data_IF_472349729913
#
_entry.id   IF_472349729913
#
_cell.length_a   1.000
_cell.length_b   1.000
_cell.length_c   1.000
_cell.angle_alpha   90.00
_cell.angle_beta   90.00
_cell.angle_gamma   90.00
#
_symmetry.space_group_name_H-M   'P 1'
#
loop_
_entity.id
_entity.type
_entity.pdbx_description
1 polymer ?
#
# COMPACT_ATOMS: atom_id res chain seq x y z
N UNK A 1 15.20 -12.43 -4.21
CA UNK A 1 15.29 -12.95 -3.17
C UNK A 1 14.22 -12.86 -2.61
N UNK A 2 13.38 -14.58 -2.03
CA UNK A 2 12.38 -14.59 -1.66
C UNK A 2 12.20 -13.74 -0.27
N UNK A 3 11.01 -13.69 0.14
CA UNK A 3 10.74 -13.81 1.58
C UNK A 3 9.42 -14.57 2.24
N UNK A 4 9.59 -15.08 2.74
CA UNK A 4 8.12 -15.19 3.81
C UNK A 4 6.93 -14.37 3.58
N UNK A 5 5.48 -14.34 4.03
CA UNK A 5 4.70 -13.63 4.35
C UNK A 5 4.85 -12.93 5.54
N UNK A 6 5.18 -13.75 6.89
CA UNK A 6 5.34 -13.14 7.89
C UNK A 6 6.81 -11.98 8.16
N UNK A 7 7.91 -12.34 6.99
CA UNK A 7 9.26 -11.72 6.97
C UNK A 7 8.80 -10.24 6.38
N UNK A 8 7.50 -10.65 4.86
CA UNK A 8 7.66 -9.40 4.01
C UNK A 8 6.97 -8.24 4.90
N UNK A 9 5.65 -9.00 5.92
CA UNK A 9 4.86 -7.95 6.60
C UNK A 9 5.90 -7.45 7.93
N UNK A 10 7.19 -7.83 8.63
CA UNK A 10 7.49 -7.28 9.40
C UNK A 10 8.49 -6.07 9.09
N UNK A 11 8.52 -6.02 7.42
CA UNK A 11 9.37 -5.07 6.52
C UNK A 11 8.92 -3.55 6.26
N UNK A 12 7.32 -4.30 6.54
CA UNK A 12 6.21 -2.91 6.51
C UNK A 12 6.39 -1.93 7.41
N UNK A 13 6.28 -0.81 6.66
CA UNK A 13 6.21 0.57 7.84
C UNK A 13 5.51 0.20 8.98
N UNK A 14 4.26 -0.42 8.78
CA UNK A 14 3.12 -0.87 9.80
C UNK A 14 2.79 -2.00 9.38
N UNK A 15 3.46 -3.17 10.18
CA UNK A 15 2.78 -4.77 10.27
C UNK A 15 1.71 -4.44 10.40
N UNK A 16 0.91 -5.74 9.97
CA UNK A 16 -0.38 -5.70 9.78
C UNK A 16 -0.86 -7.52 10.09
N UNK A 17 -1.70 -7.83 10.29
CA UNK A 17 -1.76 -9.22 10.97
C UNK A 17 -1.64 -9.96 9.23
N UNK A 18 -1.36 -11.20 9.35
CA UNK A 18 -1.01 -12.27 8.28
C UNK A 18 -2.61 -12.41 7.63
N UNK A 19 -3.45 -12.52 8.04
CA UNK A 19 -5.06 -12.09 6.96
C UNK A 19 -4.99 -11.19 6.74
N UNK A 20 -5.01 -10.12 7.21
CA UNK A 20 -5.02 -8.80 6.34
C UNK A 20 -4.38 -9.18 4.95
N UNK A 21 -2.58 -9.74 5.29
CA UNK A 21 -1.88 -9.50 4.12
C UNK A 21 -2.38 -10.37 3.01
N UNK A 22 -2.44 -11.98 3.55
CA UNK A 22 -3.26 -12.70 2.93
C UNK A 22 -4.75 -12.60 1.43
N UNK A 23 -5.46 -10.79 2.60
CA UNK A 23 -6.47 -10.54 1.90
C UNK A 23 -5.97 -9.35 0.69
N UNK A 24 -4.95 -8.67 1.11
CA UNK A 24 -4.72 -8.07 0.32
C UNK A 24 -3.82 -8.80 -0.95
N UNK A 25 -3.17 -10.12 -0.89
CA UNK A 25 -2.84 -10.84 -1.74
C UNK A 25 -4.01 -11.52 -2.80
N UNK A 26 -4.87 -11.90 -2.14
CA UNK A 26 -6.38 -11.97 -2.54
C UNK A 26 -7.01 -11.08 -3.94
N UNK A 27 -6.70 -9.64 -3.21
CA UNK A 27 -7.50 -9.06 -3.99
C UNK A 27 -6.54 -7.86 -5.14
N UNK A 28 -5.33 -8.81 -5.26
CA UNK A 28 -4.33 -8.27 -6.30
C UNK A 28 -3.38 -7.02 -5.90
N UNK A 29 -3.60 -6.00 -4.86
CA UNK A 29 -3.10 -4.98 -3.93
C UNK A 29 -1.64 -5.70 -3.24
N UNK A 30 -1.05 -6.21 -4.13
CA UNK A 30 0.37 -6.67 -4.14
C UNK A 30 1.20 -6.84 -5.20
N UNK A 31 2.53 -5.42 -5.57
CA UNK A 31 3.01 -5.98 -6.78
C UNK A 31 4.47 -6.02 -6.97
N UNK A 32 5.63 -7.09 -7.31
CA UNK A 32 5.21 -8.30 -7.92
C UNK A 32 4.12 -8.86 -7.35
N UNK A 33 3.37 -10.03 -7.96
CA UNK A 33 2.12 -10.67 -7.00
C UNK A 33 3.22 -11.52 -6.48
N UNK A 34 3.14 -12.33 -5.46
CA UNK A 34 3.59 -13.48 -4.76
C UNK A 34 3.41 -14.46 -4.81
N UNK A 35 4.27 -15.72 -4.96
CA UNK A 35 4.27 -17.18 -5.76
C UNK A 35 3.56 -17.55 -4.48
N UNK A 36 2.41 -18.56 -4.90
CA UNK A 36 1.71 -19.38 -3.78
C UNK A 36 2.93 -20.85 -4.00
N UNK A 37 3.31 -21.03 -2.46
CA UNK A 37 4.16 -22.42 -2.98
C UNK A 37 3.77 -23.41 -1.83
N UNK A 38 2.96 -23.98 -1.63
CA UNK A 38 2.32 -25.13 -1.01
C UNK A 38 1.33 -24.62 0.02
N UNK A 39 1.83 -24.33 1.25
CA UNK A 39 0.95 -23.64 2.06
C UNK A 39 1.38 -22.35 2.20
N UNK A 40 2.25 -21.26 1.78
CA UNK A 40 3.04 -20.44 1.89
C UNK A 40 3.15 -19.77 0.90
N UNK A 41 2.95 -18.56 0.61
CA UNK A 41 3.11 -17.18 0.30
C UNK A 41 4.70 -16.59 -0.07
N UNK A 42 5.18 -17.24 -1.38
CA UNK A 42 7.05 -16.31 -1.60
C UNK A 42 6.85 -14.58 -1.95
N UNK A 43 7.14 -13.74 -1.43
CA UNK A 43 7.13 -12.64 -1.57
C UNK A 43 8.69 -12.27 -2.36
N UNK A 44 8.90 -11.67 -3.57
CA UNK A 44 9.74 -10.79 -3.90
C UNK A 44 10.06 -10.16 -2.68
N UNK A 45 11.20 -9.80 -2.96
CA UNK A 45 12.23 -8.97 -1.95
C UNK A 45 11.61 -7.37 -2.19
N UNK A 46 11.06 -6.92 -3.56
CA UNK A 46 11.21 -5.51 -3.81
C UNK A 46 9.36 -5.73 -4.00
N UNK A 47 8.70 -6.46 -3.65
CA UNK A 47 7.24 -6.58 -3.63
C UNK A 47 6.61 -5.51 -2.72
N UNK A 48 5.52 -4.60 -3.26
CA UNK A 48 5.60 -3.68 -3.00
C UNK A 48 3.55 -3.62 -3.09
N UNK A 49 2.83 -3.19 -1.82
CA UNK A 49 1.57 -3.09 -1.36
C UNK A 49 1.14 -1.80 -2.50
N UNK A 50 0.16 -2.16 -3.77
CA UNK A 50 -0.17 -1.01 -4.14
C UNK A 50 -1.71 -0.42 -3.57
N UNK A 51 -1.36 0.95 -3.22
CA UNK A 51 -2.47 1.98 -2.62
C UNK A 51 -3.64 2.60 -4.11
N UNK A 52 -4.46 2.51 -3.82
CA UNK A 52 -5.02 2.94 -4.52
C UNK A 52 -4.84 4.57 -4.40
N UNK A 53 -4.41 5.41 -5.03
CA UNK A 53 -4.38 6.93 -5.28
C UNK A 53 -4.83 7.61 -4.14
N UNK A 54 -4.97 7.44 -3.16
CA UNK A 54 -5.23 8.54 -2.13
C UNK A 54 -5.42 9.83 -2.54
N UNK A 55 -6.89 10.36 -2.82
CA UNK A 55 -7.69 11.60 -2.79
C UNK A 55 -6.55 13.02 -1.57
N UNK A 56 -5.79 13.46 -2.44
CA UNK A 56 -4.36 14.03 -1.27
C UNK A 56 -5.17 14.48 0.65
N UNK A 57 -4.11 14.01 1.13
CA UNK A 57 -4.64 14.00 2.73
C UNK A 57 -5.59 15.42 2.99
N UNK A 58 -6.11 15.45 4.05
CA UNK A 58 -6.94 16.64 4.59
C UNK A 58 -6.58 17.91 4.54
N UNK A 59 -5.09 18.07 4.77
CA UNK A 59 -4.10 19.13 4.82
C UNK A 59 -4.13 19.79 3.40
N UNK A 60 -3.64 18.72 2.87
CA UNK A 60 -3.54 19.00 1.15
C UNK A 60 -4.86 19.78 0.70
N UNK A 61 -6.17 19.51 0.84
CA UNK A 61 -7.41 19.95 0.28
C UNK A 61 -8.01 20.98 0.81
N UNK A 62 -7.24 21.32 2.20
CA UNK A 62 -7.65 22.51 2.74
C UNK A 62 -6.72 23.54 2.28
N UNK A 63 -5.16 23.47 1.36
CA UNK A 63 -4.10 24.19 1.06
C UNK A 63 -4.64 24.44 -0.21
N UNK A 64 -5.47 23.60 -0.88
CA UNK A 64 -5.93 23.37 -2.20
C UNK A 64 -7.37 24.86 -2.37
N UNK A 65 -8.02 24.67 -1.38
CA UNK A 65 -9.02 25.48 -1.21
C UNK A 65 -8.78 26.93 -0.60
N UNK A 66 -7.62 26.97 -0.27
CA UNK A 66 -7.22 28.77 -0.05
C UNK A 66 -6.15 29.23 -0.83
N UNK A 67 -5.83 28.31 -1.96
CA UNK A 67 -5.10 28.56 -3.43
C UNK A 67 -6.41 28.68 -4.00
N UNK A 68 -7.43 28.38 -4.09
CA UNK A 68 -8.23 28.42 -5.40
C UNK A 68 -9.16 30.01 -4.64
N UNK A 69 -9.50 30.39 -3.34
CA UNK A 69 -9.55 31.85 -3.17
C UNK A 69 -9.34 32.67 -3.34
N UNK A 70 -7.64 32.64 -3.34
CA UNK A 70 -6.70 33.47 -4.13
C UNK A 70 -7.03 33.81 -5.29
N UNK A 71 -6.93 33.01 -5.94
CA UNK A 71 -7.10 33.12 -7.52
C UNK A 71 -8.71 34.02 -8.04
N UNK A 72 -9.40 33.88 -6.86
CA UNK A 72 -11.27 34.46 -7.11
C UNK A 72 -11.06 36.20 -7.24
N UNK A 73 -9.75 36.78 -5.97
CA UNK A 73 -10.14 38.27 -5.91
C UNK A 73 -8.78 38.51 -6.33
N UNK A 74 -8.10 38.35 -7.06
CA UNK A 74 -7.38 38.95 -8.51
C UNK A 74 -8.11 39.04 -9.92
#
# INVERSE_FOLDING_TARGET
MYLTLKEWNARQLRPRSPETVRRWVRECKIFPPPIKDGREYLFHESAKKITPQTTGGLLQRIRNDRTKKKLKHT
#
